data_IF_565281170175
#
_entry.id   IF_565281170175
#
_cell.length_a   1.000
_cell.length_b   1.000
_cell.length_c   1.000
_cell.angle_alpha   90.00
_cell.angle_beta   90.00
_cell.angle_gamma   90.00
#
_symmetry.space_group_name_H-M   'P 1'
#
loop_
_entity.id
_entity.type
_entity.pdbx_description
1 polymer ?
#
# COMPACT_ATOMS: atom_id res chain seq x y z
N UNK A 1 15.40 -1.23 -7.44
CA UNK A 1 14.80 -1.69 -5.72
C UNK A 1 16.26 -1.51 -4.89
N UNK A 2 16.19 -0.45 -4.04
CA UNK A 2 17.42 -0.66 -2.82
C UNK A 2 16.32 -0.69 -1.66
N UNK A 3 16.61 -1.37 -0.56
CA UNK A 3 16.10 -1.37 0.71
C UNK A 3 17.17 -1.02 1.66
N UNK A 4 17.21 -0.36 2.60
CA UNK A 4 18.11 -0.09 3.71
C UNK A 4 17.12 0.47 4.91
N UNK A 5 18.17 0.66 5.93
CA UNK A 5 17.96 1.31 7.04
C UNK A 5 19.24 2.55 7.70
N UNK A 6 18.01 3.59 7.82
CA UNK A 6 18.83 4.78 7.83
C UNK A 6 18.07 5.45 8.80
N UNK A 7 18.49 6.06 10.26
CA UNK A 7 18.06 7.06 11.07
C UNK A 7 17.13 6.21 12.19
N UNK A 8 16.74 5.28 11.96
CA UNK A 8 15.31 4.52 12.20
C UNK A 8 14.37 4.21 11.21
N UNK A 9 14.81 5.36 10.14
CA UNK A 9 14.08 4.82 9.44
C UNK A 9 14.27 3.68 7.87
N UNK A 10 13.00 2.91 7.32
CA UNK A 10 13.92 1.91 6.23
C UNK A 10 13.15 2.61 5.06
N UNK A 11 14.31 2.91 4.55
CA UNK A 11 14.13 3.55 2.88
C UNK A 11 14.27 2.82 1.56
N UNK A 12 13.30 2.66 0.97
CA UNK A 12 13.07 1.87 -0.26
C UNK A 12 13.22 2.82 -2.04
N UNK A 13 14.14 2.88 -2.45
CA UNK A 13 14.60 3.84 -3.34
C UNK A 13 14.15 2.67 -4.90
N UNK A 14 13.90 4.01 -5.15
CA UNK A 14 14.33 3.36 -7.64
C UNK A 14 13.25 2.07 -7.20
N UNK A 15 12.07 2.05 -6.72
CA UNK A 15 10.54 0.99 -6.83
C UNK A 15 9.77 1.29 -7.84
N UNK A 16 9.91 1.02 -8.67
CA UNK A 16 8.51 0.84 -10.00
C UNK A 16 7.48 0.61 -9.30
N UNK A 17 6.34 1.06 -9.78
CA UNK A 17 4.84 0.71 -9.54
C UNK A 17 4.44 0.81 -8.17
N UNK A 18 4.86 1.88 -7.39
CA UNK A 18 4.61 2.18 -6.07
C UNK A 18 3.61 3.65 -5.68
N UNK A 19 2.45 3.62 -5.30
CA UNK A 19 1.96 5.42 -4.97
C UNK A 19 1.04 4.67 -3.69
N UNK A 20 2.09 5.31 -2.50
CA UNK A 20 1.01 5.25 -1.05
C UNK A 20 -0.06 5.17 -1.43
N UNK A 21 -0.12 6.54 -1.93
CA UNK A 21 -1.68 7.52 -1.95
C UNK A 21 -3.01 5.96 -3.26
N UNK A 22 -2.43 5.97 -4.42
CA UNK A 22 -2.90 5.05 -4.87
C UNK A 22 -3.37 4.06 -4.56
N UNK A 23 -2.10 3.27 -4.12
CA UNK A 23 -2.46 2.08 -3.07
C UNK A 23 -3.84 1.90 -1.60
N UNK A 24 -3.76 3.41 -1.19
CA UNK A 24 -4.48 3.55 -0.02
C UNK A 24 -5.57 3.59 -0.50
N UNK A 25 -5.42 4.49 -1.13
CA UNK A 25 -7.21 4.90 -1.10
C UNK A 25 -7.79 4.24 -2.86
N UNK A 26 -7.49 3.23 -3.39
CA UNK A 26 -7.94 2.33 -4.71
C UNK A 26 -9.30 1.48 -3.83
N UNK A 27 -9.60 1.48 -2.50
CA UNK A 27 -10.78 0.70 -1.48
C UNK A 27 -10.20 -0.50 -1.25
N UNK A 28 -9.06 -0.98 -1.54
CA UNK A 28 -8.37 -2.14 -1.08
C UNK A 28 -8.46 -2.57 0.01
N UNK A 29 -7.96 -1.52 1.40
CA UNK A 29 -7.71 -1.22 2.56
C UNK A 29 -9.02 -0.33 2.86
N UNK A 30 -8.91 -0.33 4.25
CA UNK A 30 -9.57 0.61 5.16
C UNK A 30 -8.82 1.11 6.24
N UNK A 31 -8.11 0.81 6.82
CA UNK A 31 -7.27 0.99 8.52
C UNK A 31 -5.92 1.64 7.77
N UNK A 32 -5.94 2.18 6.74
CA UNK A 32 -5.07 3.23 6.28
C UNK A 32 -5.53 5.07 6.48
N UNK A 33 -4.79 5.89 6.94
CA UNK A 33 -5.08 7.20 7.41
C UNK A 33 -4.28 8.40 7.06
N UNK A 34 -4.42 9.05 5.75
CA UNK A 34 -3.78 10.23 5.43
C UNK A 34 -3.55 10.93 6.41
N UNK A 35 -1.98 11.71 6.51
CA UNK A 35 -1.69 12.92 7.81
C UNK A 35 -1.90 13.82 6.91
N UNK A 36 -1.47 15.07 7.44
CA UNK A 36 -1.27 16.32 7.59
C UNK A 36 0.03 16.21 6.06
N UNK A 37 1.23 16.10 6.65
CA UNK A 37 2.08 16.01 5.40
C UNK A 37 1.92 14.91 4.47
N UNK A 38 0.65 14.73 4.07
CA UNK A 38 0.56 13.38 2.95
C UNK A 38 1.41 12.32 3.08
N UNK A 39 1.56 11.63 4.11
CA UNK A 39 1.67 10.21 4.89
C UNK A 39 1.05 9.67 5.06
N UNK A 40 0.88 8.30 5.07
CA UNK A 40 0.23 7.71 5.50
C UNK A 40 0.13 6.55 6.73
N UNK A 41 -0.71 6.49 8.08
CA UNK A 41 -0.44 5.54 9.17
C UNK A 41 -1.22 4.25 9.16
N UNK A 42 -1.16 3.66 9.39
CA UNK A 42 -2.13 2.28 9.57
C UNK A 42 -1.40 1.62 11.01
N UNK A 43 -2.40 0.52 11.13
CA UNK A 43 -2.47 -0.56 12.39
C UNK A 43 -2.72 -1.99 12.09
N UNK A 44 -1.71 -3.06 11.78
CA UNK A 44 -1.57 -3.66 11.09
C UNK A 44 -1.02 -5.11 12.23
N UNK A 45 -1.85 -6.45 12.24
CA UNK A 45 -1.22 -6.83 13.73
C UNK A 45 -0.28 -6.44 14.96
N UNK A 46 -0.87 -5.30 15.41
CA UNK A 46 -0.64 -4.84 16.89
C UNK A 46 0.58 -3.57 16.21
N UNK A 47 1.31 -3.56 14.79
CA UNK A 47 2.14 -2.49 14.59
C UNK A 47 1.66 -1.57 14.13
N UNK A 48 2.09 -0.23 14.35
CA UNK A 48 1.79 0.75 13.70
C UNK A 48 3.01 1.28 12.18
N UNK A 49 2.37 1.52 11.60
CA UNK A 49 3.39 1.74 10.50
C UNK A 49 3.19 3.23 9.56
N UNK A 50 3.97 4.31 8.99
CA UNK A 50 3.85 5.30 9.23
C UNK A 50 4.67 5.32 7.06
N UNK A 51 4.43 5.54 6.46
CA UNK A 51 4.83 5.45 5.02
C UNK A 51 4.46 7.11 4.35
N UNK A 52 5.75 7.03 3.46
CA UNK A 52 6.24 8.73 3.26
C UNK A 52 6.30 8.38 1.82
N UNK A 53 5.73 8.71 0.54
CA UNK A 53 6.07 9.03 -1.12
C UNK A 53 7.42 10.36 -1.12
N UNK A 54 8.30 10.04 -1.04
CA UNK A 54 9.54 10.97 -1.18
C UNK A 54 10.33 11.27 -2.80
N UNK A 55 9.26 11.88 -3.72
CA UNK A 55 10.26 11.57 -5.11
C UNK A 55 10.24 10.07 -5.48
N UNK A 56 11.50 9.66 -5.92
CA UNK A 56 11.89 8.44 -6.02
C UNK A 56 12.45 7.49 -4.56
N UNK A 57 11.87 7.57 -3.84
CA UNK A 57 11.70 6.78 -2.66
C UNK A 57 10.34 7.20 -1.80
N UNK A 58 10.37 5.70 -0.80
CA UNK A 58 8.82 5.69 -0.25
C UNK A 58 9.75 5.66 0.91
N UNK A 59 9.66 6.11 2.42
CA UNK A 59 9.85 6.23 3.45
C UNK A 59 9.40 5.50 4.62
N UNK A 60 9.73 4.38 5.46
CA UNK A 60 8.44 3.51 6.04
C UNK A 60 9.32 3.96 7.54
N UNK A 61 8.61 4.75 8.23
CA UNK A 61 8.56 4.67 9.69
C UNK A 61 8.03 3.83 11.10
N UNK A 62 8.61 3.30 11.88
CA UNK A 62 7.93 2.85 12.78
C UNK A 62 8.53 0.68 12.49
N UNK A 63 8.91 0.71 11.39
CA UNK A 63 9.64 -0.23 11.11
C UNK A 63 11.44 -0.59 11.19
N UNK A 64 12.09 -1.61 11.18
CA UNK A 64 13.28 -1.92 10.99
C UNK A 64 13.51 -2.94 9.98
N UNK A 65 14.68 -2.96 9.00
CA UNK A 65 15.01 -3.70 8.51
C UNK A 65 14.45 -5.30 8.56
N UNK A 66 14.41 -5.69 9.42
CA UNK A 66 14.41 -7.44 9.80
C UNK A 66 12.74 -7.32 9.73
N UNK A 67 12.29 -6.41 10.65
CA UNK A 67 10.67 -6.63 10.64
C UNK A 67 10.38 -6.41 8.78
N UNK A 68 10.57 -5.14 8.45
CA UNK A 68 10.03 -5.11 6.93
C UNK A 68 10.16 -6.32 5.69
N UNK A 69 11.52 -7.39 6.14
CA UNK A 69 11.98 -7.80 5.65
C UNK A 69 10.71 -9.33 5.84
N UNK A 70 10.03 -9.35 6.75
CA UNK A 70 9.10 -10.53 7.80
C UNK A 70 7.90 -9.82 6.89
N UNK A 71 7.38 -8.93 7.72
CA UNK A 71 6.44 -8.46 7.30
C UNK A 71 5.86 -7.60 5.94
N UNK A 72 6.63 -6.56 5.68
CA UNK A 72 5.85 -5.25 4.92
C UNK A 72 6.29 -5.98 3.36
N UNK A 73 7.67 -6.42 2.91
CA UNK A 73 8.10 -7.01 2.25
C UNK A 73 6.15 -7.73 1.19
N UNK A 74 6.17 -8.63 1.96
CA UNK A 74 5.02 -9.43 1.22
C UNK A 74 3.60 -9.19 0.92
N UNK A 75 3.47 -7.90 2.90
CA UNK A 75 2.34 -6.91 2.87
C UNK A 75 1.71 -6.04 1.47
N UNK A 76 3.36 -5.35 1.04
CA UNK A 76 2.99 -4.57 -0.12
C UNK A 76 3.30 -5.24 -1.34
N UNK A 77 3.49 -6.49 -1.60
CA UNK A 77 3.86 -7.49 -2.00
C UNK A 77 4.82 -6.98 -3.69
N UNK A 78 6.14 -6.79 -2.49
CA UNK A 78 7.13 -5.91 -3.21
C UNK A 78 7.86 -6.99 -4.26
N UNK A 79 7.57 -8.44 -3.98
CA UNK A 79 8.21 -9.41 -4.59
C UNK A 79 7.39 -9.66 -6.56
N UNK A 80 6.73 -8.88 -6.55
CA UNK A 80 5.80 -8.75 -7.80
C UNK A 80 6.05 -8.05 -8.27
N UNK A 81 6.18 -8.07 -10.41
CA UNK A 81 6.95 -7.75 -11.16
C UNK A 81 5.62 -7.36 -11.82
N UNK A 82 4.96 -6.00 -11.42
CA UNK A 82 3.69 -5.28 -11.78
C UNK A 82 4.20 -4.57 -13.26
N UNK A 83 5.07 -4.23 -13.44
CA UNK A 83 5.65 -3.99 -14.88
C UNK A 83 5.16 -4.83 -15.78
N UNK A 84 5.47 -6.04 -15.46
CA UNK A 84 5.04 -7.12 -16.75
C UNK A 84 3.69 -7.33 -16.59
N UNK A 85 3.32 -7.25 -15.65
CA UNK A 85 1.69 -6.98 -15.80
C UNK A 85 0.94 -6.35 -16.47
N UNK A 86 1.29 -5.10 -16.56
CA UNK A 86 1.38 -4.05 -16.79
C UNK A 86 1.08 -4.17 -18.09
N UNK A 87 2.36 -4.16 -18.67
CA UNK A 87 2.98 -4.67 -19.85
C UNK A 87 1.78 -5.81 -20.89
N UNK A 88 1.20 -6.81 -20.31
CA UNK A 88 0.32 -7.49 -20.88
C UNK A 88 -0.97 -7.23 -21.19
N UNK A 89 -1.13 -6.48 -19.92
CA UNK A 89 -2.51 -5.81 -19.29
C UNK A 89 -2.93 -4.66 -20.84
N UNK A 90 -1.57 -4.04 -21.08
CA UNK A 90 -1.64 -2.55 -22.27
C UNK A 90 -1.88 -2.93 -23.70
N UNK A 91 -2.46 -4.59 -23.61
CA UNK A 91 -2.67 -4.56 -25.21
C UNK A 91 -4.25 -4.12 -25.26
N UNK A 92 -5.03 -3.99 -24.57
CA UNK A 92 -6.56 -3.38 -24.50
C UNK A 92 -6.55 -1.71 -24.27
N UNK A 93 -6.43 -1.14 -24.96
CA UNK A 93 -6.28 0.43 -25.12
C UNK A 93 -7.29 1.21 -23.34
N UNK A 94 -8.26 0.15 -23.25
CA UNK A 94 -8.77 0.62 -21.79
C UNK A 94 -7.88 0.46 -21.08
N UNK A 95 -8.19 -0.73 -20.83
CA UNK A 95 -7.10 -1.17 -19.53
C UNK A 95 -5.83 -0.30 -19.86
N UNK A 96 -4.82 0.21 -20.56
CA UNK A 96 -3.77 1.01 -20.78
C UNK A 96 -4.00 1.87 -19.89
N UNK A 97 -5.49 2.94 -20.55
CA UNK A 97 -5.97 4.12 -19.82
C UNK A 97 -6.54 4.03 -18.84
N UNK A 98 -6.81 2.79 -17.90
CA UNK A 98 -6.91 2.77 -16.56
C UNK A 98 -5.91 2.24 -15.71
N UNK A 99 -5.04 2.04 -16.17
CA UNK A 99 -3.49 1.74 -15.84
C UNK A 99 -2.85 2.88 -15.31
N UNK A 100 -2.65 3.66 -16.49
CA UNK A 100 -2.26 4.95 -16.52
C UNK A 100 -2.99 5.97 -14.98
N UNK A 101 -4.45 5.98 -14.86
CA UNK A 101 -4.96 6.37 -14.19
C UNK A 101 -4.08 6.13 -12.75
N UNK A 102 -4.33 4.96 -12.67
CA UNK A 102 -4.35 4.04 -11.12
C UNK A 102 -2.37 3.57 -11.52
N UNK A 103 -1.62 4.54 -11.77
CA UNK A 103 -0.19 4.49 -11.56
C UNK A 103 0.39 4.24 -10.18
N UNK A 104 1.01 3.30 -10.03
CA UNK A 104 1.86 2.72 -8.92
C UNK A 104 0.48 2.30 -7.52
N UNK A 105 -0.70 1.33 -8.14
CA UNK A 105 -1.20 -0.16 -7.48
C UNK A 105 -0.28 -0.62 -7.43
N UNK A 106 -0.89 -1.36 -6.66
CA UNK A 106 -0.23 -2.62 -5.87
C UNK A 106 -1.09 -2.94 -5.22
N UNK A 107 -1.16 -4.52 -4.98
CA UNK A 107 -2.67 -5.54 -4.34
C UNK A 107 -1.92 -5.85 -3.27
N UNK A 108 -2.21 -5.41 -1.79
CA UNK A 108 -1.95 -5.79 -0.45
C UNK A 108 -2.34 -6.83 0.05
N UNK A 109 -1.21 -7.86 0.53
CA UNK A 109 -1.24 -8.84 0.94
C UNK A 109 -1.89 -8.76 2.16
N UNK A 110 -3.24 -8.40 2.64
CA UNK A 110 -4.00 -8.42 3.65
C UNK A 110 -4.06 -9.56 5.21
N UNK A 111 -3.86 -9.13 6.14
CA UNK A 111 -4.67 -10.47 7.05
C UNK A 111 -6.02 -10.71 6.55
N UNK A 112 -6.23 -12.09 6.42
CA UNK A 112 -7.44 -12.67 5.68
C UNK A 112 -8.87 -12.46 6.79
N UNK A 113 -8.29 -12.81 8.17
CA UNK A 113 -9.14 -12.18 8.94
C UNK A 113 -9.50 -10.82 8.95
N UNK A 114 -8.90 -9.97 8.90
CA UNK A 114 -9.53 -8.51 8.84
C UNK A 114 -10.18 -8.20 7.34
N UNK A 115 -9.59 -8.82 6.59
CA UNK A 115 -9.51 -8.55 5.24
C UNK A 115 -11.62 -8.81 5.28
N UNK A 116 -11.93 -10.23 5.61
CA UNK A 116 -13.13 -10.80 5.80
C UNK A 116 -14.17 -9.63 6.67
N UNK A 117 -13.68 -9.54 7.89
CA UNK A 117 -14.45 -8.59 8.53
C UNK A 117 -14.69 -7.55 7.64
N UNK A 118 -14.11 -6.60 7.26
CA UNK A 118 -13.71 -5.62 6.92
C UNK A 118 -15.02 -5.49 5.11
N UNK A 119 -14.42 -6.50 4.71
CA UNK A 119 -15.60 -6.67 3.74
C UNK A 119 -16.75 -6.84 3.76
N UNK A 120 -17.22 -7.34 4.78
CA UNK A 120 -18.85 -7.40 5.10
C UNK A 120 -19.30 -6.36 5.65
N UNK A 121 -18.31 -5.34 6.61
CA UNK A 121 -18.73 -4.08 6.94
C UNK A 121 -19.31 -3.38 6.07
N UNK A 122 -18.14 -3.40 4.52
CA UNK A 122 -18.05 -2.95 3.83
C UNK A 122 -19.78 -2.63 2.79
N UNK A 123 -20.38 -3.69 2.62
CA UNK A 123 -21.93 -3.93 2.31
C UNK A 123 -22.91 -3.02 2.39
N UNK A 124 -23.17 -2.14 1.33
CA UNK A 124 -24.24 -1.02 1.32
C UNK A 124 -23.95 0.04 1.72
N UNK A 125 -22.24 0.63 2.09
CA UNK A 125 -21.88 1.24 3.16
C UNK A 125 -20.58 2.00 2.60
N UNK A 126 -20.83 3.55 3.05
CA UNK A 126 -19.61 4.28 2.61
C UNK A 126 -18.64 4.25 3.14
N UNK A 127 -17.04 4.65 2.48
CA UNK A 127 -16.12 4.17 2.85
C UNK A 127 -15.73 4.84 4.09
N UNK A 128 -15.88 6.51 4.59
CA UNK A 128 -16.22 7.13 5.75
C UNK A 128 -16.40 6.43 7.00
N UNK A 129 -17.68 5.53 6.93
CA UNK A 129 -18.62 5.03 7.68
C UNK A 129 -17.99 3.55 8.23
N UNK A 130 -17.38 2.89 6.92
CA UNK A 130 -16.72 1.86 7.00
C UNK A 130 -15.51 1.83 7.85
N UNK A 131 -14.48 2.88 7.46
CA UNK A 131 -13.42 3.36 8.16
C UNK A 131 -13.68 3.71 9.86
N UNK A 132 -14.70 4.49 10.24
CA UNK A 132 -15.41 4.67 11.54
C UNK A 132 -15.72 3.13 12.15
N UNK A 133 -16.15 2.30 11.27
CA UNK A 133 -16.72 0.99 12.12
C UNK A 133 -15.26 0.06 12.98
N UNK A 134 -14.11 0.84 11.93
CA UNK A 134 -12.84 -0.37 11.82
C UNK A 134 -12.04 0.15 12.87
N UNK A 135 -12.37 1.50 13.45
CA UNK A 135 -11.27 2.33 14.44
C UNK A 135 -11.69 1.37 15.60
#
# INVERSE_FOLDING_TARGET
MKLYEKDNLVILENVENFDAKAIFTCGQAFRWYEETDGSFTTVHLGRVLNVLNDDNKVIFKGTNLEEFNEIWIDYFDLNTNYKEIRKTLSNNEILANAMDYGKGIRILNQNHFEMLISFIISANNMIPRIKNLLK
#
